data_IF_648940843162
#
_entry.id   IF_648940843162
#
_cell.length_a   1.000
_cell.length_b   1.000
_cell.length_c   1.000
_cell.angle_alpha   90.00
_cell.angle_beta   90.00
_cell.angle_gamma   90.00
#
_symmetry.space_group_name_H-M   'P 1'
#
loop_
_entity.id
_entity.type
_entity.pdbx_description
1 polymer ?
#
# COMPACT_ATOMS: atom_id res chain seq x y z
N UNK A 1 -14.82 -11.92 4.54
CA UNK A 1 -13.77 -11.21 5.14
C UNK A 1 -13.85 -10.08 5.93
N UNK A 2 -15.46 -9.42 6.27
CA UNK A 2 -15.54 -8.35 6.86
C UNK A 2 -14.96 -8.36 8.64
N UNK A 3 -15.41 -10.12 8.54
CA UNK A 3 -15.14 -10.40 10.71
C UNK A 3 -13.51 -10.83 10.43
N UNK A 4 -12.53 -11.36 9.42
CA UNK A 4 -11.12 -11.06 9.34
C UNK A 4 -10.63 -9.79 9.51
N UNK A 5 -10.87 -9.02 9.04
CA UNK A 5 -10.26 -7.95 8.59
C UNK A 5 -10.63 -7.33 10.36
N UNK A 6 -11.65 -7.39 11.20
CA UNK A 6 -11.67 -6.15 12.30
C UNK A 6 -10.77 -7.25 13.67
N UNK A 7 -10.11 -8.79 13.13
CA UNK A 7 -9.89 -9.38 14.43
C UNK A 7 -8.20 -8.74 14.59
N UNK A 8 -8.16 -8.59 15.60
CA UNK A 8 -6.67 -7.82 15.89
C UNK A 8 -5.23 -8.61 15.87
N UNK A 9 -5.62 -10.16 15.99
CA UNK A 9 -4.46 -11.12 16.17
C UNK A 9 -4.20 -11.20 14.21
N UNK A 10 -5.17 -11.51 13.70
CA UNK A 10 -4.84 -11.55 12.21
C UNK A 10 -4.10 -10.18 11.75
N UNK A 11 -4.76 -9.39 12.23
CA UNK A 11 -3.91 -7.79 11.77
C UNK A 11 -2.24 -7.99 11.67
N UNK A 12 -2.56 -8.22 13.26
CA UNK A 12 -1.18 -8.20 13.81
C UNK A 12 0.21 -9.12 12.95
N UNK A 13 -0.56 -10.40 12.61
CA UNK A 13 0.06 -11.25 11.82
C UNK A 13 -0.08 -10.66 10.42
N UNK A 14 -1.05 -10.03 9.88
CA UNK A 14 -0.05 -9.21 8.66
C UNK A 14 0.24 -8.30 8.23
N UNK A 15 0.46 -7.52 9.30
CA UNK A 15 1.83 -6.17 9.54
C UNK A 15 2.81 -6.63 8.77
N UNK A 16 3.00 -5.54 8.01
CA UNK A 16 4.07 -5.29 6.90
C UNK A 16 5.51 -4.67 7.45
N UNK A 17 6.37 -5.10 8.13
CA UNK A 17 7.62 -4.53 8.56
C UNK A 17 8.37 -3.55 7.68
N UNK A 18 8.56 -2.32 7.35
CA UNK A 18 9.34 -1.92 6.52
C UNK A 18 10.73 -1.14 7.21
N UNK A 19 11.78 -2.11 6.98
CA UNK A 19 13.10 -1.59 7.54
C UNK A 19 13.87 -0.71 6.79
N UNK A 20 14.04 0.66 6.52
CA UNK A 20 14.58 1.51 5.62
C UNK A 20 16.06 1.53 6.69
N UNK A 21 16.47 1.31 7.52
CA UNK A 21 17.80 1.93 8.34
C UNK A 21 18.86 1.44 6.87
N UNK A 22 19.10 0.69 6.43
CA UNK A 22 20.42 0.59 5.53
C UNK A 22 20.34 1.48 3.81
N UNK A 23 19.65 2.35 4.34
CA UNK A 23 19.22 3.63 3.22
C UNK A 23 19.95 4.80 3.91
N UNK A 24 20.33 4.89 5.75
CA UNK A 24 20.34 6.07 5.98
C UNK A 24 21.84 6.37 6.90
N UNK A 25 21.48 8.19 6.12
CA UNK A 25 23.23 8.57 7.16
C UNK A 25 23.76 7.77 8.06
N UNK A 26 23.25 7.43 9.41
CA UNK A 26 23.99 6.68 10.74
C UNK A 26 24.23 5.88 10.22
N UNK A 27 23.88 4.49 9.51
CA UNK A 27 24.05 3.45 9.48
C UNK A 27 25.46 3.02 7.80
N UNK A 28 24.91 4.22 6.69
CA UNK A 28 25.72 3.36 5.39
C UNK A 28 26.76 4.46 5.27
N UNK A 29 26.70 6.03 5.78
CA UNK A 29 27.78 6.63 5.50
C UNK A 29 27.50 8.24 4.70
N UNK A 30 28.27 8.92 4.29
CA UNK A 30 27.33 10.37 3.78
C UNK A 30 27.47 9.74 2.26
N UNK A 31 28.11 9.19 1.16
CA UNK A 31 28.22 9.34 0.17
C UNK A 31 26.69 8.67 -0.80
N UNK A 32 26.00 7.84 -0.11
CA UNK A 32 24.86 7.56 -1.10
C UNK A 32 23.93 7.51 -0.39
N UNK A 33 23.63 7.43 0.80
CA UNK A 33 22.66 7.44 1.63
C UNK A 33 21.51 8.71 2.24
N UNK A 34 20.48 8.57 2.33
CA UNK A 34 19.27 9.69 3.15
C UNK A 34 19.47 10.10 3.98
N UNK A 35 19.93 11.16 4.34
CA UNK A 35 19.92 12.11 5.46
C UNK A 35 19.16 12.86 5.39
N UNK A 36 18.83 12.42 7.12
CA UNK A 36 17.21 12.86 7.39
C UNK A 36 17.68 14.28 8.11
N UNK A 37 18.98 14.78 8.15
CA UNK A 37 19.70 15.40 9.16
C UNK A 37 20.13 17.17 8.41
N UNK A 38 19.67 16.86 7.78
CA UNK A 38 20.51 18.54 7.07
C UNK A 38 19.45 19.43 7.02
N UNK A 39 17.85 19.28 7.82
CA UNK A 39 17.30 20.22 8.24
C UNK A 39 16.67 20.35 9.48
N UNK A 40 17.76 20.30 10.78
CA UNK A 40 17.04 20.19 12.32
C UNK A 40 16.79 18.33 12.84
N UNK A 41 17.20 18.44 13.52
CA UNK A 41 17.22 17.19 14.49
C UNK A 41 15.97 16.69 14.71
N UNK A 42 15.56 17.62 15.07
CA UNK A 42 13.99 17.70 15.99
C UNK A 42 12.67 17.75 14.40
N UNK A 43 12.86 17.77 13.18
CA UNK A 43 11.70 17.81 12.67
C UNK A 43 11.11 16.69 12.38
N UNK A 44 11.52 15.37 12.35
CA UNK A 44 10.92 13.58 12.25
C UNK A 44 9.93 14.09 13.38
N UNK A 45 10.49 14.05 14.55
CA UNK A 45 9.91 14.15 15.85
C UNK A 45 8.73 15.61 16.11
N UNK A 46 8.58 16.55 15.75
CA UNK A 46 7.92 17.85 15.58
C UNK A 46 7.32 17.49 14.51
N UNK A 47 7.22 16.79 13.47
CA UNK A 47 6.69 16.28 12.25
C UNK A 47 5.46 15.72 12.09
N UNK A 48 6.18 14.24 12.81
CA UNK A 48 5.57 12.83 12.84
C UNK A 48 4.86 12.55 14.14
N UNK A 49 5.56 13.04 15.21
CA UNK A 49 4.91 12.37 16.63
C UNK A 49 4.32 13.50 17.62
N UNK A 50 5.05 14.91 16.98
CA UNK A 50 3.98 15.68 18.42
C UNK A 50 3.01 16.52 16.49
N UNK A 51 3.19 16.00 15.53
CA UNK A 51 1.92 16.60 14.76
C UNK A 51 1.96 18.05 14.18
N UNK A 52 3.04 18.80 14.97
CA UNK A 52 2.55 20.31 14.79
C UNK A 52 2.52 20.51 13.47
N UNK A 53 2.12 21.58 13.35
CA UNK A 53 1.84 22.40 11.45
C UNK A 53 3.02 22.92 11.27
N UNK A 54 3.17 22.75 10.32
CA UNK A 54 4.08 23.43 9.21
C UNK A 54 3.91 24.75 8.75
N UNK A 55 4.83 25.66 8.30
CA UNK A 55 4.58 26.96 7.59
C UNK A 55 4.47 26.53 6.14
N UNK A 56 3.78 27.25 5.77
CA UNK A 56 3.70 26.80 4.04
C UNK A 56 4.81 27.20 3.40
N UNK A 57 5.68 26.04 3.07
CA UNK A 57 7.06 26.20 2.47
C UNK A 57 6.08 27.09 0.61
N UNK A 58 7.26 27.97 -0.09
CA UNK A 58 7.26 28.45 -0.78
C UNK A 58 7.59 27.65 -1.94
N UNK A 59 8.26 26.06 -1.68
CA UNK A 59 8.44 25.67 -2.87
C UNK A 59 7.46 24.22 -2.69
N UNK A 60 7.00 23.41 -3.59
CA UNK A 60 5.99 22.27 -3.81
C UNK A 60 6.52 21.22 -2.55
N UNK A 61 5.84 20.95 -1.59
CA UNK A 61 5.75 19.50 -0.92
C UNK A 61 5.48 18.18 -1.49
N UNK A 62 6.64 17.55 -2.06
CA UNK A 62 5.96 16.65 -3.27
C UNK A 62 5.42 15.31 -2.50
N UNK A 63 5.55 15.58 -1.01
CA UNK A 63 5.29 14.44 -0.37
C UNK A 63 3.62 14.97 0.42
N UNK A 64 3.85 15.93 0.41
CA UNK A 64 2.15 16.43 0.68
C UNK A 64 1.04 16.89 0.06
N UNK A 65 1.48 17.07 -1.10
CA UNK A 65 0.91 17.53 -2.48
C UNK A 65 0.58 16.02 -2.91
N UNK A 66 1.62 15.07 -3.48
CA UNK A 66 1.22 13.65 -3.72
C UNK A 66 0.27 13.11 -3.18
N UNK A 67 0.33 13.16 -1.62
CA UNK A 67 -0.48 12.33 -0.48
C UNK A 67 -1.85 12.96 -0.71
N UNK A 68 -1.81 14.38 -0.51
CA UNK A 68 -3.25 15.31 -1.35
C UNK A 68 -4.10 14.62 -2.63
N UNK A 69 -3.06 14.10 -3.50
CA UNK A 69 -3.57 14.14 -4.87
C UNK A 69 -4.07 12.56 -5.04
N UNK A 70 -3.39 11.93 -4.04
CA UNK A 70 -3.88 10.12 -4.09
C UNK A 70 -5.63 10.44 -3.39
N UNK A 71 -5.63 11.22 -1.99
CA UNK A 71 -6.65 11.22 -1.69
C UNK A 71 -7.66 11.81 -2.15
N UNK A 72 -7.27 12.86 -2.89
CA UNK A 72 -8.44 13.10 -3.93
C UNK A 72 -9.13 12.45 -4.98
N UNK A 73 -7.89 11.68 -5.97
CA UNK A 73 -8.39 10.73 -6.45
C UNK A 73 -8.67 9.52 -6.44
N UNK A 74 -8.76 9.04 -4.88
CA UNK A 74 -9.33 8.41 -4.13
C UNK A 74 -10.99 8.78 -4.08
N UNK A 75 -10.65 10.02 -3.39
CA UNK A 75 -12.16 10.37 -3.18
C UNK A 75 -13.37 10.59 -4.62
N UNK A 76 -12.80 11.12 -5.63
CA UNK A 76 -13.34 10.99 -6.72
C UNK A 76 -13.48 10.37 -7.64
N UNK A 77 -13.28 8.68 -7.15
CA UNK A 77 -13.27 7.58 -7.58
C UNK A 77 -12.05 7.52 -9.24
N UNK A 78 -11.53 8.22 -9.19
CA UNK A 78 -10.34 8.43 -10.53
C UNK A 78 -9.45 7.02 -10.28
N UNK A 79 -9.24 6.84 -8.79
CA UNK A 79 -7.94 5.68 -8.54
C UNK A 79 -9.23 4.33 -8.29
N UNK A 80 -10.04 4.17 -9.10
CA UNK A 80 -10.59 2.53 -8.83
C UNK A 80 -9.97 1.44 -8.65
N UNK A 81 -8.74 1.12 -8.13
CA UNK A 81 -7.93 0.64 -7.33
C UNK A 81 -7.51 0.76 -6.08
N UNK A 82 -8.00 1.75 -5.31
CA UNK A 82 -8.30 1.96 -4.04
C UNK A 82 -9.28 1.13 -3.55
N UNK A 83 -10.15 1.46 -4.45
CA UNK A 83 -11.59 0.51 -3.70
C UNK A 83 -11.91 -0.99 -3.93
N UNK A 84 -10.90 -1.85 -4.51
CA UNK A 84 -10.80 -2.92 -4.45
C UNK A 84 -10.98 -3.70 -2.61
N UNK A 85 -10.34 -3.26 -1.60
CA UNK A 85 -10.03 -3.90 -1.09
C UNK A 85 -11.64 -3.91 0.09
N UNK A 86 -12.22 -3.17 -0.48
CA UNK A 86 -13.59 -2.81 0.31
C UNK A 86 -14.97 -3.25 -0.74
N UNK A 87 -15.01 -4.28 -1.74
CA UNK A 87 -15.66 -4.65 -2.85
C UNK A 87 -16.12 -6.35 -2.29
N UNK A 88 -16.76 -6.14 -1.05
CA UNK A 88 -16.84 -7.34 -0.39
C UNK A 88 -18.23 -8.62 -1.01
N UNK A 89 -19.05 -8.00 -1.64
CA UNK A 89 -19.87 -8.10 -2.25
C UNK A 89 -19.88 -9.30 -3.61
N UNK A 90 -18.82 -8.31 -4.69
CA UNK A 90 -18.10 -8.85 -5.53
C UNK A 90 -17.33 -10.14 -5.51
N UNK A 91 -16.23 -9.96 -4.09
CA UNK A 91 -15.71 -11.06 -3.95
C UNK A 91 -16.53 -12.52 -3.49
N UNK A 92 -17.45 -12.01 -2.83
CA UNK A 92 -18.39 -13.43 -2.52
C UNK A 92 -18.92 -14.39 -3.96
N UNK A 93 -19.36 -12.91 -5.33
CA UNK A 93 -19.86 -13.73 -6.30
C UNK A 93 -19.02 -14.35 -7.02
N UNK A 94 -17.25 -13.66 -6.52
CA UNK A 94 -16.19 -14.60 -7.36
C UNK A 94 -15.85 -16.26 -6.83
N UNK A 95 -16.26 -15.85 -5.77
CA UNK A 95 -16.20 -17.14 -4.68
C UNK A 95 -17.24 -18.35 -4.94
N UNK A 96 -18.02 -17.92 -5.12
CA UNK A 96 -19.55 -18.40 -5.31
C UNK A 96 -19.42 -19.35 -7.08
N UNK A 97 -18.74 -18.64 -7.96
CA UNK A 97 -18.58 -19.11 -9.13
C UNK A 97 -16.93 -19.66 -9.11
N UNK A 98 -16.13 -19.45 -8.42
CA UNK A 98 -14.68 -20.16 -8.34
C UNK A 98 -15.19 -21.68 -8.05
N UNK A 99 -16.06 -21.87 -6.86
CA UNK A 99 -16.61 -23.07 -6.40
C UNK A 99 -17.39 -24.00 -6.98
N UNK A 100 -18.05 -23.18 -8.17
CA UNK A 100 -18.85 -24.14 -9.39
C UNK A 100 -18.19 -24.23 -10.10
N UNK A 101 -16.59 -23.74 -11.00
CA UNK A 101 -15.57 -23.91 -11.47
C UNK A 101 -15.11 -25.16 -11.55
N UNK A 102 -15.07 -25.34 -9.77
CA UNK A 102 -14.08 -26.07 -9.52
C UNK A 102 -14.41 -27.62 -9.19
N UNK A 103 -15.86 -27.99 -9.43
CA UNK A 103 -15.70 -29.13 -9.05
C UNK A 103 -16.62 -29.68 -10.58
N UNK A 104 -16.09 -28.55 -11.81
CA UNK A 104 -16.71 -29.13 -13.01
C UNK A 104 -15.64 -29.27 -13.92
N UNK A 105 -14.72 -28.86 -13.75
CA UNK A 105 -12.73 -28.83 -14.64
C UNK A 105 -11.58 -29.30 -13.75
N UNK A 106 -10.99 -29.96 -14.21
CA UNK A 106 -9.93 -30.54 -13.71
C UNK A 106 -8.65 -29.25 -14.07
N UNK A 107 -9.12 -28.20 -15.03
CA UNK A 107 -8.44 -27.31 -15.98
C UNK A 107 -8.58 -26.09 -15.87
N UNK A 108 -8.18 -25.09 -15.70
CA UNK A 108 -8.39 -23.50 -15.75
C UNK A 108 -7.56 -22.54 -16.09
N UNK A 109 -7.69 -22.04 -17.23
CA UNK A 109 -6.30 -21.68 -18.23
C UNK A 109 -6.52 -20.03 -18.39
N UNK A 110 -5.94 -19.12 -17.83
CA UNK A 110 -6.11 -17.60 -17.65
C UNK A 110 -4.85 -17.53 -18.90
N UNK A 111 -6.03 -16.84 -20.36
CA UNK A 111 -4.99 -16.24 -21.17
C UNK A 111 -5.24 -14.77 -21.10
N UNK A 112 -4.04 -14.05 -21.13
CA UNK A 112 -3.64 -13.32 -20.60
C UNK A 112 -2.33 -12.41 -20.76
N UNK A 113 -1.79 -11.05 -20.69
CA UNK A 113 -0.11 -10.72 -20.91
C UNK A 113 -0.29 -9.75 -19.83
N UNK A 114 0.79 -9.17 -19.69
CA UNK A 114 1.10 -8.21 -18.38
C UNK A 114 0.21 -8.34 -17.52
N UNK A 115 -0.44 -7.02 -17.21
CA UNK A 115 -1.14 -7.23 -15.77
C UNK A 115 -2.26 -8.33 -15.35
N UNK A 116 -2.85 -8.57 -16.68
CA UNK A 116 -4.52 -9.51 -16.60
C UNK A 116 -3.64 -11.40 -16.18
N UNK A 117 -2.22 -11.36 -16.86
CA UNK A 117 -1.71 -12.85 -16.20
C UNK A 117 -0.36 -12.23 -15.19
N UNK A 118 0.66 -11.48 -14.97
CA UNK A 118 1.52 -11.63 -13.94
C UNK A 118 1.09 -11.52 -12.62
N UNK A 119 -0.54 -10.84 -12.54
CA UNK A 119 -1.32 -10.81 -10.63
C UNK A 119 -1.36 -12.15 -10.28
N UNK A 120 -2.07 -13.12 -11.33
CA UNK A 120 -2.37 -14.78 -11.04
C UNK A 120 -1.00 -15.68 -11.01
N UNK A 121 0.36 -15.54 -11.77
CA UNK A 121 1.01 -16.45 -11.79
C UNK A 121 1.41 -16.07 -10.62
N UNK A 122 1.70 -14.24 -9.80
CA UNK A 122 2.73 -14.16 -8.66
C UNK A 122 1.86 -14.68 -7.52
N UNK A 123 0.62 -15.04 -7.49
CA UNK A 123 0.11 -16.00 -6.59
C UNK A 123 0.10 -17.31 -6.54
N UNK A 124 0.25 -17.82 -7.60
CA UNK A 124 0.46 -19.27 -7.41
C UNK A 124 1.45 -20.21 -7.01
N UNK A 125 2.62 -19.33 -6.96
CA UNK A 125 3.96 -20.07 -6.23
C UNK A 125 4.28 -19.35 -4.66
#
# INVERSE_FOLDING_TARGET
MKQIKKDKNWKKKMEIKLDFRNIMEDVVGSEHAISTYRGCPLQYKLIYIDKLKRLPKPYFSFGSSLHKRVLDGRKSGELGFYQLPYQDKEVSEILDISEDIKNKFDNFVVLGIGGSALGNILKLH
#
